data_IF_079831207466
#
_entry.id   IF_079831207466
#
_cell.length_a   1.000
_cell.length_b   1.000
_cell.length_c   1.000
_cell.angle_alpha   90.00
_cell.angle_beta   90.00
_cell.angle_gamma   90.00
#
_symmetry.space_group_name_H-M   'P 1'
#
loop_
_entity.id
_entity.type
_entity.pdbx_description
1 polymer ?
#
# COMPACT_ATOMS: atom_id res chain seq x y z
N UNK A 1 18.17 9.39 1.42
CA UNK A 1 17.72 8.43 2.29
C UNK A 1 16.27 8.42 2.01
N UNK A 2 15.89 7.60 1.81
CA UNK A 2 14.40 7.18 1.50
C UNK A 2 13.65 7.17 2.64
N UNK A 3 12.36 7.78 2.83
CA UNK A 3 11.49 7.43 4.05
C UNK A 3 10.83 6.02 4.44
N UNK A 4 11.49 5.73 5.61
CA UNK A 4 10.85 4.32 5.53
C UNK A 4 9.69 4.25 6.41
N UNK A 5 8.92 3.43 6.62
CA UNK A 5 7.91 2.90 7.58
C UNK A 5 7.54 1.54 7.57
N UNK A 6 7.78 0.32 8.80
CA UNK A 6 8.12 -0.13 8.78
C UNK A 6 7.16 -1.39 10.01
N UNK A 7 6.68 -2.26 9.90
CA UNK A 7 6.29 -3.17 10.95
C UNK A 7 7.30 -4.54 11.16
N UNK A 8 6.46 -5.23 12.38
CA UNK A 8 6.97 -6.14 12.57
C UNK A 8 5.57 -7.18 12.99
N UNK A 9 5.04 -7.38 11.91
CA UNK A 9 3.66 -8.33 12.63
C UNK A 9 3.72 -9.77 13.22
N UNK A 10 4.47 -10.41 12.62
CA UNK A 10 5.13 -11.30 13.91
C UNK A 10 5.77 -11.47 15.27
N UNK A 11 5.49 -10.33 15.64
CA UNK A 11 5.73 -9.78 17.36
C UNK A 11 4.11 -9.08 17.58
N UNK A 12 3.40 -9.57 17.13
CA UNK A 12 2.01 -9.87 17.64
C UNK A 12 1.31 -10.68 17.46
N UNK A 13 1.58 -11.39 15.87
CA UNK A 13 0.99 -12.88 16.00
C UNK A 13 2.26 -13.94 15.55
N UNK A 14 2.65 -14.50 16.13
CA UNK A 14 3.98 -15.53 15.86
C UNK A 14 3.61 -16.19 14.71
N UNK A 15 2.28 -16.96 14.50
CA UNK A 15 2.11 -17.33 13.39
C UNK A 15 3.03 -17.21 11.78
N UNK A 16 2.80 -15.93 11.63
CA UNK A 16 3.60 -14.89 10.68
C UNK A 16 5.38 -15.51 10.53
N UNK A 17 6.04 -16.08 11.38
CA UNK A 17 7.06 -16.39 11.28
C UNK A 17 7.54 -17.69 11.64
N UNK A 18 8.83 -18.30 11.52
CA UNK A 18 8.83 -19.40 12.39
C UNK A 18 9.52 -19.04 13.97
N UNK A 19 9.42 -20.16 14.92
CA UNK A 19 10.12 -19.68 15.99
C UNK A 19 11.47 -18.97 15.94
N UNK A 20 12.01 -18.17 16.99
CA UNK A 20 12.96 -17.54 16.70
C UNK A 20 13.51 -16.80 15.45
N UNK A 21 12.51 -16.39 14.65
CA UNK A 21 12.31 -15.31 13.49
C UNK A 21 11.25 -14.57 13.45
N UNK A 22 11.65 -13.25 12.75
CA UNK A 22 10.42 -12.32 12.55
C UNK A 22 10.19 -11.68 11.11
N UNK A 23 9.00 -11.23 10.89
CA UNK A 23 8.81 -10.90 9.41
C UNK A 23 9.05 -9.50 9.84
N UNK A 24 9.55 -8.05 8.98
CA UNK A 24 9.50 -7.18 8.73
C UNK A 24 8.97 -6.49 7.62
N UNK A 25 7.80 -5.88 7.51
CA UNK A 25 6.76 -5.16 5.99
C UNK A 25 7.65 -3.58 6.21
N UNK A 26 8.10 -3.49 5.40
CA UNK A 26 8.36 -1.78 5.02
C UNK A 26 7.64 -0.81 4.19
N UNK A 27 7.00 0.03 4.07
CA UNK A 27 6.79 0.75 2.63
C UNK A 27 7.34 2.52 2.78
N UNK A 28 8.00 2.11 1.77
CA UNK A 28 9.08 3.12 1.45
C UNK A 28 8.43 3.91 0.52
N UNK A 29 8.77 5.78 0.78
CA UNK A 29 8.68 6.44 -0.15
C UNK A 29 9.46 6.94 -0.70
N UNK A 30 9.15 7.75 -2.00
CA UNK A 30 10.10 8.50 -2.99
C UNK A 30 10.50 6.87 -3.88
N UNK A 31 10.04 6.32 -4.53
CA UNK A 31 9.74 5.68 -4.78
C UNK A 31 8.59 5.54 -6.36
N UNK A 32 9.09 6.56 -6.81
CA UNK A 32 7.51 6.71 -7.85
C UNK A 32 7.75 5.85 -9.06
N UNK A 33 6.77 5.53 -9.69
CA UNK A 33 6.23 4.74 -10.99
C UNK A 33 7.02 4.75 -11.44
N UNK A 34 7.24 6.16 -12.02
CA UNK A 34 8.21 6.53 -13.87
C UNK A 34 9.21 7.26 -12.93
N UNK A 35 10.59 6.62 -13.39
CA UNK A 35 11.77 6.79 -12.98
C UNK A 35 12.26 7.67 -13.83
N UNK A 36 13.16 8.69 -13.54
CA UNK A 36 13.31 9.67 -14.57
C UNK A 36 15.20 9.45 -15.31
N UNK A 37 14.80 8.70 -16.66
CA UNK A 37 15.48 8.34 -17.62
C UNK A 37 15.85 6.76 -17.86
N UNK A 38 15.25 5.83 -16.49
CA UNK A 38 15.61 4.64 -16.57
C UNK A 38 13.86 3.90 -15.85
N UNK A 39 13.83 2.86 -16.16
CA UNK A 39 12.80 1.89 -16.04
C UNK A 39 13.40 1.18 -14.29
N UNK A 40 12.23 0.65 -13.58
CA UNK A 40 12.52 -0.33 -12.62
C UNK A 40 13.43 -1.68 -13.47
N UNK A 41 14.28 -2.05 -12.65
CA UNK A 41 15.15 -2.76 -12.78
C UNK A 41 15.20 -3.92 -11.65
N UNK A 42 15.67 -5.19 -11.71
CA UNK A 42 16.52 -6.21 -10.30
C UNK A 42 17.09 -4.96 -9.69
N UNK A 43 18.25 -4.82 -10.51
CA UNK A 43 19.13 -3.53 -10.13
C UNK A 43 19.36 -2.57 -9.12
N UNK A 44 17.69 -2.02 -9.26
CA UNK A 44 17.43 -0.91 -8.90
C UNK A 44 16.32 -1.09 -7.56
N UNK A 45 15.58 -3.09 -7.54
CA UNK A 45 14.91 -3.64 -6.77
C UNK A 45 16.79 -3.83 -5.31
N UNK A 46 17.49 -3.88 -5.34
CA UNK A 46 18.56 -4.35 -4.56
C UNK A 46 19.04 -2.82 -4.56
N UNK A 47 19.35 -1.87 -5.25
CA UNK A 47 19.93 -0.18 -4.69
C UNK A 47 18.91 -0.08 -3.56
N UNK A 48 17.80 -0.21 -3.64
CA UNK A 48 16.39 0.59 -3.04
C UNK A 48 16.78 -0.45 -1.54
N UNK A 49 16.57 -1.97 -1.82
CA UNK A 49 17.02 -3.09 -0.40
C UNK A 49 18.29 -2.08 0.50
N UNK A 50 18.85 -1.89 -0.54
CA UNK A 50 20.60 -1.79 0.05
C UNK A 50 20.49 -0.57 1.06
N UNK A 51 19.87 0.67 0.32
CA UNK A 51 19.28 2.10 1.09
C UNK A 51 18.38 1.75 2.41
N UNK A 52 17.26 1.27 2.30
CA UNK A 52 16.64 1.14 3.53
C UNK A 52 17.58 0.07 4.54
N UNK A 53 18.18 -0.96 4.55
CA UNK A 53 18.48 -1.88 5.36
C UNK A 53 19.87 -0.33 5.70
N UNK A 54 20.45 0.03 5.13
CA UNK A 54 21.27 0.76 5.67
C UNK A 54 20.69 2.05 6.66
N UNK A 55 19.64 2.32 6.23
CA UNK A 55 18.64 3.30 6.94
C UNK A 55 18.49 2.78 8.40
N UNK A 56 17.82 1.18 8.00
CA UNK A 56 17.45 0.88 9.83
C UNK A 56 18.57 0.54 10.42
N UNK A 57 19.83 0.03 9.78
CA UNK A 57 21.05 -0.16 10.75
C UNK A 57 21.20 1.23 11.33
N UNK A 58 21.07 2.08 11.16
CA UNK A 58 21.47 3.65 11.53
C UNK A 58 20.21 3.27 13.27
N UNK A 59 19.17 2.86 13.23
CA UNK A 59 18.26 2.75 14.84
C UNK A 59 18.38 1.15 15.04
N UNK A 60 18.52 0.46 14.21
CA UNK A 60 18.79 -0.93 14.70
C UNK A 60 20.29 -1.54 14.76
N UNK A 61 21.09 -1.49 15.07
CA UNK A 61 22.53 -2.08 15.55
C UNK A 61 22.73 -3.42 15.36
N UNK A 62 23.13 -4.18 13.81
CA UNK A 62 23.51 -5.36 13.45
C UNK A 62 22.48 -5.87 12.57
N UNK A 63 21.23 -4.95 12.21
CA UNK A 63 19.90 -5.13 11.55
C UNK A 63 20.04 -6.45 10.37
N UNK A 64 21.49 -5.61 9.24
CA UNK A 64 22.29 -6.28 8.31
C UNK A 64 22.38 -7.22 8.16
N UNK A 65 23.15 -7.66 9.02
CA UNK A 65 23.70 -8.75 9.64
C UNK A 65 22.30 -10.44 10.17
N UNK A 66 21.68 -9.75 10.32
CA UNK A 66 20.08 -10.82 10.67
C UNK A 66 19.40 -11.35 9.64
N UNK A 67 19.39 -10.35 8.41
CA UNK A 67 18.27 -10.08 7.08
C UNK A 67 19.16 -11.91 6.70
N UNK A 68 18.09 -12.58 6.76
CA UNK A 68 17.89 -13.86 5.94
C UNK A 68 17.27 -13.62 4.57
N UNK A 69 16.19 -13.58 4.42
CA UNK A 69 15.87 -13.11 3.22
C UNK A 69 15.35 -12.00 3.19
N UNK A 70 14.67 -11.32 1.85
CA UNK A 70 14.45 -10.00 1.30
C UNK A 70 13.14 -10.55 0.38
N UNK A 71 12.11 -9.45 -0.23
CA UNK A 71 11.57 -9.38 -1.49
C UNK A 71 11.07 -7.82 -1.28
N UNK A 72 11.57 -7.21 -2.90
CA UNK A 72 11.15 -6.02 -2.97
C UNK A 72 10.16 -5.81 -3.90
N UNK A 73 9.07 -5.12 -3.96
CA UNK A 73 7.95 -5.12 -4.85
C UNK A 73 8.46 -3.26 -5.09
N UNK A 74 8.83 -3.16 -6.47
CA UNK A 74 8.34 -1.77 -7.07
C UNK A 74 6.51 -1.19 -7.32
N UNK A 75 6.59 -0.13 -7.29
CA UNK A 75 5.19 0.00 -8.25
C UNK A 75 5.24 -0.38 -9.18
N UNK A 76 5.84 -0.70 -9.93
CA UNK A 76 5.70 -1.62 -11.66
C UNK A 76 5.09 -3.00 -11.22
N UNK A 77 6.19 -3.49 -9.88
CA UNK A 77 5.39 -4.68 -9.36
C UNK A 77 3.90 -4.67 -8.68
N UNK A 78 3.79 -4.03 -7.71
CA UNK A 78 2.50 -4.14 -7.60
C UNK A 78 1.24 -3.90 -8.79
N UNK A 79 1.92 -3.18 -9.79
CA UNK A 79 0.44 -3.33 -10.60
C UNK A 79 0.64 -4.12 -11.36
N UNK A 80 1.64 -5.26 -11.96
CA UNK A 80 1.42 -6.50 -12.74
C UNK A 80 1.24 -7.55 -11.99
N UNK A 81 1.68 -7.71 -10.60
CA UNK A 81 0.82 -8.54 -9.60
C UNK A 81 -0.74 -8.58 -8.91
N UNK A 82 -0.88 -7.41 -8.48
CA UNK A 82 -2.28 -7.05 -7.61
C UNK A 82 -3.24 -6.29 -8.52
N UNK A 83 -2.81 -5.64 -10.14
CA UNK A 83 -3.43 -4.92 -10.26
C UNK A 83 -3.98 -3.23 -9.85
N UNK A 84 -2.93 -2.93 -8.84
CA UNK A 84 -2.67 -1.69 -8.68
C UNK A 84 -2.12 -0.79 -9.70
N UNK A 85 -3.13 0.06 -10.04
CA UNK A 85 -2.85 1.17 -10.90
C UNK A 85 -1.48 2.30 -10.43
N UNK A 86 -0.83 2.13 -11.59
CA UNK A 86 0.52 3.14 -11.20
C UNK A 86 1.23 2.54 -9.83
N UNK A 87 0.95 1.65 -8.95
CA UNK A 87 1.19 0.70 -7.80
C UNK A 87 0.38 1.47 -6.51
N UNK A 88 -0.63 2.53 -7.03
CA UNK A 88 -1.23 2.75 -5.73
C UNK A 88 -1.72 1.76 -4.52
N UNK A 89 -1.32 1.97 -3.84
CA UNK A 89 -1.92 1.14 -2.25
C UNK A 89 -3.49 1.60 -2.23
N UNK A 90 -3.50 2.91 -2.25
CA UNK A 90 -4.76 3.74 -1.94
C UNK A 90 -6.18 4.13 -3.31
N UNK A 91 -5.44 3.11 -4.33
CA UNK A 91 -6.59 3.08 -5.55
C UNK A 91 -6.60 4.84 -6.11
N UNK A 92 -5.41 5.74 -5.86
CA UNK A 92 -5.43 6.82 -6.50
C UNK A 92 -4.92 7.58 -5.38
N UNK A 93 -4.29 8.64 -6.22
CA UNK A 93 -3.52 9.86 -5.08
C UNK A 93 -5.02 10.67 -3.97
N UNK A 94 -4.41 10.64 -3.18
CA UNK A 94 -5.45 11.80 -2.00
C UNK A 94 -5.28 12.94 -2.32
N UNK A 95 -5.38 13.84 -3.51
CA UNK A 95 -5.56 15.07 -3.51
C UNK A 95 -6.95 15.99 -3.16
N UNK A 96 -7.07 17.00 -3.23
CA UNK A 96 -8.32 17.74 -2.58
C UNK A 96 -9.09 17.29 -3.46
N UNK A 97 -9.65 17.16 -4.33
CA UNK A 97 -10.66 16.78 -5.39
C UNK A 97 -11.13 15.04 -5.08
N UNK A 98 -9.98 14.52 -4.32
CA UNK A 98 -10.67 13.09 -4.00
C UNK A 98 -11.26 12.88 -2.84
N UNK A 99 -11.38 13.77 -1.29
CA UNK A 99 -11.78 13.86 -0.18
C UNK A 99 -13.32 13.78 -0.43
N UNK A 100 -13.84 12.95 1.20
CA UNK A 100 -15.63 13.12 0.92
C UNK A 100 -16.17 13.39 0.25
N UNK A 101 -16.89 13.95 -0.71
CA UNK A 101 -17.75 13.18 -1.42
C UNK A 101 -17.80 12.95 -2.69
N UNK A 102 -15.92 13.61 -2.64
CA UNK A 102 -15.81 13.50 -4.34
C UNK A 102 -15.53 12.56 -4.66
N UNK A 103 -14.92 11.50 -3.65
CA UNK A 103 -14.44 10.12 -4.28
C UNK A 103 -14.87 9.42 -4.15
N UNK A 104 -15.44 8.70 -6.30
CA UNK A 104 -14.36 8.63 -7.12
C UNK A 104 -14.44 9.52 -7.70
N UNK A 105 -15.84 10.51 -7.83
CA UNK A 105 -16.81 10.96 -8.63
C UNK A 105 -17.55 12.18 -7.86
N UNK A 106 -18.05 12.98 -7.93
CA UNK A 106 -19.40 13.01 -6.93
C UNK A 106 -20.39 12.48 -7.26
N UNK A 107 -21.12 12.12 -8.53
CA UNK A 107 -21.91 11.44 -8.71
C UNK A 107 -21.79 10.11 -7.94
N UNK A 108 -20.64 9.31 -7.65
CA UNK A 108 -20.35 8.54 -7.64
C UNK A 108 -20.33 8.47 -6.22
N UNK A 109 -19.99 9.23 -5.25
CA UNK A 109 -19.68 9.69 -3.75
C UNK A 109 -20.54 8.89 -2.74
N UNK A 110 -21.50 8.51 -3.27
CA UNK A 110 -22.42 7.57 -2.19
C UNK A 110 -22.74 6.44 -2.60
N UNK A 111 -21.63 5.63 -2.95
CA UNK A 111 -21.31 3.96 -3.38
C UNK A 111 -22.17 4.02 -4.84
N UNK A 112 -23.10 4.52 -5.29
CA UNK A 112 -23.91 3.64 -6.24
C UNK A 112 -23.23 4.47 -7.75
N UNK A 113 -22.93 3.66 -8.51
CA UNK A 113 -22.27 3.46 -9.69
C UNK A 113 -23.24 3.96 -11.43
N UNK A 114 -23.31 4.58 -11.73
CA UNK A 114 -24.15 4.71 -13.33
C UNK A 114 -25.24 3.35 -13.38
N UNK A 115 -24.65 2.78 -13.44
CA UNK A 115 -25.31 1.41 -13.86
C UNK A 115 -26.57 0.82 -12.59
N UNK A 116 -27.32 0.55 -13.01
CA UNK A 116 -28.20 0.01 -11.83
C UNK A 116 -27.46 -1.37 -11.42
N UNK A 117 -28.21 -1.10 -10.18
CA UNK A 117 -28.12 -2.39 -8.72
C UNK A 117 -26.34 -2.48 -8.79
N UNK A 118 -25.08 -1.96 -9.74
CA UNK A 118 -24.14 -1.79 -9.09
C UNK A 118 -23.52 -0.37 -8.23
N UNK A 119 -22.38 -1.04 -7.16
CA UNK A 119 -22.38 -0.61 -6.10
C UNK A 119 -20.98 -0.34 -5.75
N UNK A 120 -20.09 0.54 -5.14
CA UNK A 120 -18.91 0.55 -5.44
C UNK A 120 -18.15 0.55 -3.77
N UNK A 121 -17.52 -0.22 -3.03
CA UNK A 121 -17.08 -0.42 -1.93
C UNK A 121 -15.87 -0.69 -1.63
N UNK A 122 -15.08 -0.29 -2.99
CA UNK A 122 -13.39 -0.30 -2.00
C UNK A 122 -12.46 0.71 -1.64
N UNK A 123 -11.19 1.19 -1.63
CA UNK A 123 -10.51 1.89 -1.42
C UNK A 123 -10.34 3.08 -2.23
N UNK A 124 -11.54 3.28 -3.47
CA UNK A 124 -11.53 3.71 -4.73
C UNK A 124 -12.55 5.08 -4.04
N UNK A 125 -13.38 4.46 -3.00
CA UNK A 125 -14.31 5.14 -2.36
C UNK A 125 -14.17 6.08 -1.12
N UNK A 126 -15.17 7.32 -0.89
CA UNK A 126 -14.71 7.64 0.33
C UNK A 126 -14.68 6.32 1.78
N UNK A 127 -13.74 6.71 2.71
CA UNK A 127 -12.85 7.61 3.12
C UNK A 127 -11.89 7.24 2.78
N UNK A 128 -11.81 6.21 1.42
CA UNK A 128 -10.44 6.03 0.56
C UNK A 128 -9.87 4.41 1.28
N UNK A 129 -8.37 4.53 1.03
CA UNK A 129 -7.73 3.17 1.39
C UNK A 129 -7.19 3.44 3.25
N UNK A 130 -7.01 1.81 3.57
CA UNK A 130 -6.74 1.46 4.99
C UNK A 130 -7.55 0.20 5.11
N UNK A 131 -7.15 -0.39 6.18
CA UNK A 131 -7.57 -1.42 6.35
C UNK A 131 -8.98 -1.18 7.66
N UNK A 132 -10.03 -0.43 7.84
CA UNK A 132 -10.82 0.17 8.62
C UNK A 132 -11.72 -0.41 8.21
N UNK A 133 -12.27 -1.18 6.84
CA UNK A 133 -13.92 -2.09 6.74
C UNK A 133 -14.86 -0.46 6.61
N UNK A 134 -14.49 0.34 6.85
CA UNK A 134 -15.87 1.60 6.36
C UNK A 134 -16.16 1.90 4.95
N UNK A 135 -15.36 1.67 3.78
CA UNK A 135 -16.49 1.79 2.57
C UNK A 135 -17.31 0.67 2.60
N UNK A 136 -16.89 -0.87 2.86
CA UNK A 136 -17.65 -1.62 2.87
C UNK A 136 -18.85 -1.10 3.78
N UNK A 137 -18.61 -0.83 5.34
CA UNK A 137 -19.99 -0.35 5.92
C UNK A 137 -20.93 0.53 5.30
N UNK A 138 -20.19 1.64 4.99
CA UNK A 138 -20.72 3.16 4.04
C UNK A 138 -21.92 2.35 3.10
N UNK A 139 -20.96 1.63 2.05
CA UNK A 139 -22.06 1.08 1.15
C UNK A 139 -22.60 -0.11 0.79
N UNK A 140 -22.65 -0.78 2.50
CA UNK A 140 -23.94 -1.87 3.03
C UNK A 140 -25.05 -1.08 3.51
N UNK A 141 -24.79 0.28 3.85
CA UNK A 141 -26.32 1.43 4.99
C UNK A 141 -26.85 1.60 3.37
N UNK A 142 -26.03 1.98 2.31
CA UNK A 142 -26.38 2.82 1.43
C UNK A 142 -27.89 1.54 0.23
N UNK A 143 -26.78 0.35 0.37
CA UNK A 143 -27.83 -0.50 -0.41
C UNK A 143 -29.20 -1.15 0.26
N UNK A 144 -28.97 -1.54 1.65
CA UNK A 144 -29.57 -1.38 2.48
C UNK A 144 -30.93 0.08 3.30
N UNK A 145 -30.54 0.92 2.53
CA UNK A 145 -31.16 2.52 2.95
C UNK A 145 -31.45 2.38 4.54
N UNK A 146 -30.66 2.07 5.10
CA UNK A 146 -30.13 2.42 6.81
C UNK A 146 -29.94 3.79 7.06
#
# INVERSE_FOLDING_TARGET
DPYVEFTIPSVIDSNFAPEGKHVLSATVQYAPYRLRNQTWSEELKVQLKNNVTRVLENYIPGFSAQIKSSAVFSPVDLEENFGLTEGNLNHGEMTLNQFFFMRPTISSAQYKSPIENLYLCGPGTHPGGGLHGANGFNAAREILKL
#
